data_IF_156337141728
#
_entry.id   IF_156337141728
#
_cell.length_a   1.000
_cell.length_b   1.000
_cell.length_c   1.000
_cell.angle_alpha   90.00
_cell.angle_beta   90.00
_cell.angle_gamma   90.00
#
_symmetry.space_group_name_H-M   'P 1'
#
loop_
_entity.id
_entity.type
_entity.pdbx_description
1 polymer ?
#
# COMPACT_ATOMS: atom_id res chain seq x y z
N UNK A 1 -16.77 37.62 -17.25
CA UNK A 1 -16.89 36.41 -16.74
C UNK A 1 -16.37 35.41 -16.53
N UNK A 2 -15.36 35.36 -15.12
CA UNK A 2 -13.75 34.48 -15.40
C UNK A 2 -14.28 33.49 -15.07
N UNK A 3 -14.27 31.92 -15.95
CA UNK A 3 -14.42 30.93 -15.74
C UNK A 3 -13.17 30.34 -15.17
N UNK A 4 -13.45 29.89 -13.75
CA UNK A 4 -12.65 29.41 -12.82
C UNK A 4 -12.24 28.20 -13.95
N UNK A 5 -10.95 28.01 -14.31
CA UNK A 5 -10.75 26.42 -15.23
C UNK A 5 -10.01 25.65 -14.05
N UNK A 6 -10.99 24.84 -13.57
CA UNK A 6 -11.12 23.66 -12.64
C UNK A 6 -9.94 22.70 -13.58
N UNK A 7 -8.92 22.16 -13.02
CA UNK A 7 -8.24 21.30 -13.43
C UNK A 7 -8.73 19.87 -13.69
N UNK A 8 -8.52 19.39 -14.30
CA UNK A 8 -9.09 18.06 -15.19
C UNK A 8 -8.44 17.16 -13.78
N UNK A 9 -9.67 16.20 -13.38
CA UNK A 9 -9.47 15.10 -12.33
C UNK A 9 -10.06 13.68 -12.55
N UNK A 10 -9.50 12.98 -12.63
CA UNK A 10 -9.90 11.20 -12.73
C UNK A 10 -10.45 10.83 -11.14
N UNK A 11 -11.58 10.78 -11.34
CA UNK A 11 -12.19 10.66 -10.07
C UNK A 11 -12.31 9.10 -9.75
N UNK A 12 -11.92 8.54 -9.20
CA UNK A 12 -12.10 6.98 -8.81
C UNK A 12 -13.73 6.23 -8.26
N UNK A 13 -14.37 5.29 -8.68
CA UNK A 13 -15.23 4.92 -8.35
C UNK A 13 -15.22 4.22 -6.88
N UNK A 14 -14.27 2.97 -6.99
CA UNK A 14 -13.89 2.39 -6.03
C UNK A 14 -12.29 3.14 -5.35
N UNK A 15 -12.15 2.01 -3.91
CA UNK A 15 -10.70 2.38 -3.20
C UNK A 15 -9.57 1.16 -3.74
N UNK A 16 -9.84 0.32 -4.32
CA UNK A 16 -9.07 -0.98 -4.66
C UNK A 16 -8.37 -0.38 -6.43
N UNK A 17 -7.57 0.50 -5.76
CA UNK A 17 -6.94 0.81 -7.61
C UNK A 17 -6.49 -0.18 -8.81
N UNK A 18 -6.82 -1.14 -8.12
CA UNK A 18 -6.54 -2.49 -9.35
C UNK A 18 -7.70 -3.01 -9.24
N UNK A 19 -9.13 -2.57 -9.08
CA UNK A 19 -9.84 -3.61 -9.55
C UNK A 19 -11.24 -1.85 -9.57
N UNK A 20 -11.26 -0.74 -10.33
CA UNK A 20 -11.75 0.60 -9.79
C UNK A 20 -11.73 0.96 -11.50
N UNK A 21 -13.08 2.33 -11.56
CA UNK A 21 -12.83 3.08 -13.04
C UNK A 21 -12.03 4.00 -12.34
N UNK A 22 -12.18 5.39 -13.32
CA UNK A 22 -11.59 6.51 -13.03
C UNK A 22 -12.13 7.36 -14.39
N UNK A 23 -12.79 8.09 -13.87
CA UNK A 23 -13.40 9.60 -15.18
C UNK A 23 -13.05 10.74 -15.09
N UNK A 24 -13.19 11.25 -16.16
CA UNK A 24 -12.61 12.16 -16.14
C UNK A 24 -13.66 13.09 -17.36
N UNK A 25 -14.12 13.89 -16.71
CA UNK A 25 -15.52 14.41 -17.26
C UNK A 25 -15.22 15.72 -18.52
N UNK A 26 -13.58 16.62 -17.77
CA UNK A 26 -13.13 17.36 -18.51
C UNK A 26 -12.30 17.46 -19.77
N UNK A 27 -11.72 16.13 -20.01
CA UNK A 27 -11.35 15.59 -20.96
C UNK A 27 -12.01 14.43 -21.66
N UNK A 28 -13.02 13.96 -21.40
CA UNK A 28 -14.20 13.11 -21.75
C UNK A 28 -13.41 11.76 -21.86
N UNK A 29 -12.95 11.31 -21.11
CA UNK A 29 -11.99 9.99 -20.56
C UNK A 29 -12.14 9.44 -19.53
N UNK A 30 -12.89 7.53 -19.79
CA UNK A 30 -13.23 6.87 -19.17
C UNK A 30 -11.98 5.66 -18.97
N UNK A 31 -11.08 5.70 -17.68
CA UNK A 31 -10.45 4.39 -17.42
C UNK A 31 -10.96 3.31 -17.06
N UNK A 32 -10.83 1.75 -17.28
CA UNK A 32 -11.35 1.11 -16.42
C UNK A 32 -10.30 0.05 -15.99
N UNK A 33 -9.74 -0.05 -14.91
CA UNK A 33 -8.84 -0.99 -14.12
C UNK A 33 -9.44 -2.31 -13.46
N UNK A 34 -9.01 -3.42 -14.26
CA UNK A 34 -9.31 -4.63 -14.24
C UNK A 34 -8.56 -5.65 -13.46
N UNK A 35 -8.66 -6.16 -12.14
CA UNK A 35 -7.73 -7.27 -12.09
C UNK A 35 -8.48 -8.66 -12.14
N UNK A 36 -7.52 -10.05 -12.92
CA UNK A 36 -7.96 -11.22 -13.27
C UNK A 36 -7.19 -12.13 -12.44
N UNK A 37 -7.65 -12.85 -11.59
CA UNK A 37 -6.92 -14.27 -10.86
C UNK A 37 -6.79 -15.44 -12.37
N UNK A 38 -5.98 -15.55 -12.09
CA UNK A 38 -5.58 -17.09 -12.80
C UNK A 38 -5.79 -17.96 -11.87
N UNK A 39 -7.29 -18.91 -12.26
CA UNK A 39 -7.38 -19.96 -11.44
C UNK A 39 -6.10 -21.36 -10.98
N UNK A 40 -5.33 -21.25 -11.86
CA UNK A 40 -3.73 -21.91 -11.92
C UNK A 40 -2.56 -21.50 -11.09
N UNK A 41 -2.63 -20.06 -11.20
CA UNK A 41 -1.10 -19.17 -11.21
C UNK A 41 -1.38 -18.44 -10.30
N UNK A 42 0.17 -18.52 -9.82
CA UNK A 42 0.65 -17.11 -8.42
C UNK A 42 0.57 -15.53 -9.40
N UNK A 43 0.14 -15.76 -10.51
CA UNK A 43 0.29 -14.64 -10.99
C UNK A 43 -1.11 -13.76 -11.28
N UNK A 44 -1.25 -12.36 -11.23
CA UNK A 44 -2.34 -11.78 -11.41
C UNK A 44 -2.26 -10.97 -12.61
N UNK A 45 -3.11 -10.89 -13.23
CA UNK A 45 -3.52 -9.96 -14.40
C UNK A 45 -4.08 -8.41 -14.11
N UNK A 46 -3.34 -7.65 -14.02
CA UNK A 46 -4.14 -5.83 -14.40
C UNK A 46 -4.45 -5.53 -15.50
N UNK A 47 -5.60 -5.24 -16.28
CA UNK A 47 -5.52 -4.81 -17.71
C UNK A 47 -5.55 -3.31 -17.60
N UNK A 48 -5.40 -2.25 -17.64
CA UNK A 48 -5.93 -0.81 -17.94
C UNK A 48 -6.35 -0.65 -19.36
N UNK A 49 -7.65 -0.24 -19.68
CA UNK A 49 -8.41 0.51 -20.94
C UNK A 49 -8.65 1.90 -20.80
N UNK A 50 -8.53 2.50 -21.59
CA UNK A 50 -9.48 3.62 -21.76
C UNK A 50 -10.05 3.82 -22.96
N UNK A 51 -11.53 4.37 -22.75
CA UNK A 51 -12.17 4.57 -23.44
C UNK A 51 -12.43 6.30 -23.55
N UNK A 52 -12.31 6.84 -24.69
CA UNK A 52 -12.65 7.86 -25.22
C UNK A 52 -14.13 8.51 -25.37
N UNK A 53 -14.33 9.28 -24.89
CA UNK A 53 -16.70 9.39 -24.50
C UNK A 53 -16.73 10.13 -26.22
N UNK A 54 -16.06 10.33 -26.73
CA UNK A 54 -16.30 10.80 -27.94
C UNK A 54 -16.37 10.11 -29.01
N UNK A 55 -15.53 9.42 -29.45
CA UNK A 55 -15.49 7.95 -30.14
C UNK A 55 -15.93 6.99 -29.82
N UNK A 56 -16.32 6.63 -28.93
CA UNK A 56 -17.02 5.50 -28.51
C UNK A 56 -15.59 4.40 -28.03
N UNK A 57 -14.21 4.74 -28.59
CA UNK A 57 -13.08 3.71 -28.96
C UNK A 57 -12.99 3.43 -27.63
N UNK A 58 -12.54 2.22 -27.57
CA UNK A 58 -12.08 1.51 -26.13
C UNK A 58 -10.42 1.07 -26.72
N UNK A 59 -9.32 1.58 -26.04
CA UNK A 59 -8.11 1.30 -26.35
C UNK A 59 -7.17 0.68 -25.18
N UNK A 60 -6.92 -0.60 -24.73
CA UNK A 60 -6.27 -1.20 -24.26
C UNK A 60 -4.70 -0.71 -24.12
N UNK A 61 -4.30 0.17 -22.88
CA UNK A 61 -3.36 1.12 -22.72
C UNK A 61 -2.19 0.14 -22.08
N UNK A 62 -1.94 -0.05 -20.89
CA UNK A 62 -1.72 -1.39 -20.37
C UNK A 62 -1.70 -2.50 -19.67
N UNK A 63 -1.23 -3.70 -20.29
CA UNK A 63 -0.96 -5.16 -18.93
C UNK A 63 0.06 -5.17 -17.78
N UNK A 64 -0.57 -5.49 -16.54
CA UNK A 64 0.56 -5.38 -15.53
C UNK A 64 0.05 -6.51 -14.89
N UNK A 65 1.19 -7.81 -15.06
CA UNK A 65 1.57 -8.84 -14.93
C UNK A 65 2.25 -8.97 -13.25
N UNK A 66 1.68 -9.19 -12.52
CA UNK A 66 1.83 -9.19 -11.03
C UNK A 66 2.37 -10.53 -10.74
N UNK A 67 3.44 -10.38 -10.13
CA UNK A 67 4.63 -11.75 -9.61
C UNK A 67 4.91 -11.49 -8.11
N UNK A 68 4.69 -12.62 -7.13
CA UNK A 68 5.01 -12.72 -6.16
C UNK A 68 6.72 -12.75 -5.56
N UNK A 69 7.34 -13.83 -6.70
CA UNK A 69 8.73 -13.84 -6.44
C UNK A 69 9.52 -13.35 -7.68
N UNK A 70 9.32 -12.80 -8.46
CA UNK A 70 9.59 -12.10 -9.46
C UNK A 70 9.20 -10.66 -10.13
N UNK A 71 9.97 -9.93 -10.51
CA UNK A 71 9.41 -8.50 -10.88
C UNK A 71 8.43 -8.38 -11.26
N UNK A 72 7.38 -7.91 -10.72
CA UNK A 72 6.33 -7.18 -12.07
C UNK A 72 6.73 -6.88 -13.02
N UNK A 73 6.08 -7.24 -14.12
CA UNK A 73 5.99 -7.06 -15.90
C UNK A 73 4.76 -6.15 -16.45
N UNK A 74 5.53 -5.28 -16.90
CA UNK A 74 4.18 -4.34 -17.92
C UNK A 74 4.41 -4.38 -19.43
N UNK A 75 3.27 -4.48 -19.73
CA UNK A 75 3.23 -4.70 -21.64
C UNK A 75 2.11 -3.13 -21.74
N UNK A 76 2.68 -2.48 -22.64
CA UNK A 76 2.27 -0.81 -23.22
C UNK A 76 1.96 -1.42 -24.38
N UNK A 77 0.42 -0.75 -24.92
CA UNK A 77 0.02 -1.13 -26.04
C UNK A 77 0.73 0.04 -27.40
N UNK A 78 1.41 -0.34 -27.66
CA UNK A 78 1.94 0.70 -29.11
C UNK A 78 3.76 0.80 -29.29
N UNK A 79 4.02 0.48 -27.92
CA UNK A 79 5.24 0.23 -27.80
C UNK A 79 6.27 -0.77 -28.52
N UNK A 80 6.69 -1.63 -29.35
CA UNK A 80 7.20 -2.07 -30.24
C UNK A 80 7.36 -3.55 -29.67
N UNK A 81 7.08 -4.67 -29.12
CA UNK A 81 7.75 -5.93 -28.46
C UNK A 81 8.61 -5.73 -27.33
N UNK A 82 9.16 -4.75 -26.53
CA UNK A 82 9.61 -4.45 -25.67
C UNK A 82 8.75 -4.53 -24.35
N UNK A 83 8.63 -5.64 -23.71
CA UNK A 83 7.42 -5.96 -22.17
C UNK A 83 8.72 -5.52 -21.27
N UNK A 84 8.60 -4.14 -20.91
CA UNK A 84 9.85 -3.61 -19.75
C UNK A 84 9.70 -4.03 -18.45
N UNK A 85 10.51 -4.76 -18.04
CA UNK A 85 10.27 -5.24 -16.34
C UNK A 85 10.14 -4.32 -15.74
N UNK A 86 9.23 -3.87 -14.53
CA UNK A 86 9.45 -2.35 -13.59
C UNK A 86 10.37 -2.04 -12.92
N UNK A 87 11.43 -3.20 -13.24
CA UNK A 87 12.82 -2.30 -12.35
C UNK A 87 13.36 -1.73 -13.25
N UNK A 88 13.41 -1.92 -14.83
CA UNK A 88 13.43 -1.12 -15.90
C UNK A 88 13.11 0.54 -16.24
N UNK A 89 11.68 0.68 -15.55
CA UNK A 89 10.78 1.53 -16.21
C UNK A 89 10.74 2.38 -14.79
N UNK A 90 10.47 1.70 -14.00
CA UNK A 90 9.70 2.18 -12.09
C UNK A 90 11.45 2.46 -11.73
N UNK A 91 12.76 3.18 -11.32
CA UNK A 91 13.44 3.38 -10.72
C UNK A 91 13.12 3.21 -9.11
N UNK A 92 13.88 2.36 -8.38
CA UNK A 92 13.71 3.04 -6.87
C UNK A 92 14.86 3.70 -6.75
N UNK A 93 14.90 4.61 -5.81
CA UNK A 93 16.46 5.45 -5.48
C UNK A 93 16.64 4.76 -4.14
N UNK A 94 17.83 4.16 -4.18
CA UNK A 94 18.17 3.44 -3.54
C UNK A 94 19.22 4.27 -1.97
N UNK A 95 18.50 4.12 -0.99
CA UNK A 95 19.16 5.00 0.28
C UNK A 95 17.99 5.24 1.78
N UNK A 96 18.05 5.92 2.67
CA UNK A 96 17.00 6.27 3.60
C UNK A 96 16.25 7.11 3.07
N UNK A 97 15.82 7.51 2.23
CA UNK A 97 15.32 8.52 1.29
C UNK A 97 13.60 8.33 1.37
N UNK A 98 12.71 9.07 1.49
CA UNK A 98 11.51 8.93 1.39
C UNK A 98 11.14 8.11 0.14
N UNK A 99 10.00 7.66 -0.23
CA UNK A 99 9.40 6.37 -1.08
C UNK A 99 9.26 7.39 -2.41
N UNK A 100 10.24 7.13 -3.28
CA UNK A 100 10.57 7.94 -4.80
C UNK A 100 10.55 6.64 -5.64
N UNK A 101 9.64 6.92 -6.92
CA UNK A 101 9.67 6.13 -8.04
C UNK A 101 9.87 6.94 -9.25
N UNK A 102 10.95 6.90 -10.13
CA UNK A 102 11.08 7.71 -11.17
C UNK A 102 10.67 6.54 -12.52
N UNK A 103 10.25 7.28 -13.26
CA UNK A 103 9.78 7.03 -15.06
C UNK A 103 10.19 8.06 -16.24
N UNK A 104 9.56 7.26 -17.13
CA UNK A 104 9.94 7.96 -18.44
C UNK A 104 8.11 8.07 -19.39
N UNK A 105 7.89 9.29 -19.48
CA UNK A 105 6.60 8.93 -19.94
C UNK A 105 6.32 9.24 -21.76
N UNK A 106 5.37 8.53 -22.31
CA UNK A 106 4.96 8.66 -23.37
C UNK A 106 5.66 10.12 -24.20
N UNK A 107 5.85 11.36 -23.61
CA UNK A 107 6.71 12.48 -24.09
C UNK A 107 7.70 12.50 -24.21
N UNK A 108 8.32 11.28 -23.40
CA UNK A 108 9.68 11.81 -23.59
C UNK A 108 10.75 11.81 -21.93
N UNK A 109 9.78 12.91 -21.03
CA UNK A 109 9.93 13.47 -20.00
C UNK A 109 10.10 12.60 -18.84
N UNK A 110 11.64 12.72 -18.22
CA UNK A 110 11.25 11.86 -16.81
C UNK A 110 10.45 12.46 -15.83
N UNK A 111 9.78 11.69 -14.74
CA UNK A 111 9.09 12.18 -13.94
C UNK A 111 9.18 11.08 -12.29
N UNK A 112 9.13 11.84 -11.59
CA UNK A 112 9.14 11.00 -10.26
C UNK A 112 7.78 11.07 -9.35
N UNK A 113 7.29 10.08 -8.89
CA UNK A 113 5.79 9.87 -8.09
C UNK A 113 6.89 9.90 -6.48
N UNK A 114 6.61 10.73 -5.11
CA UNK A 114 6.61 10.89 -4.08
C UNK A 114 5.73 10.81 -3.58
N UNK A 115 6.13 10.33 -2.26
CA UNK A 115 4.98 10.67 -1.07
C UNK A 115 5.22 11.92 -0.25
N UNK A 116 4.10 12.94 -0.35
CA UNK A 116 4.28 14.23 -0.05
C UNK A 116 3.34 14.31 1.41
N UNK A 117 3.93 14.03 2.66
CA UNK A 117 2.56 14.46 3.88
C UNK A 117 1.62 13.10 3.53
N UNK A 118 0.59 13.37 2.82
CA UNK A 118 -0.46 12.22 2.85
C UNK A 118 -1.14 12.02 1.18
N UNK A 119 -0.34 12.81 0.31
CA UNK A 119 -0.68 12.82 -0.74
C UNK A 119 0.44 12.11 -1.69
N UNK A 120 0.38 12.10 -2.93
CA UNK A 120 1.33 10.88 -3.92
C UNK A 120 1.00 12.21 -4.89
N UNK A 121 2.18 12.57 -5.19
CA UNK A 121 3.12 13.91 -5.90
C UNK A 121 3.63 13.03 -6.60
N UNK A 122 3.38 13.75 -8.57
CA UNK A 122 4.11 13.52 -9.67
C UNK A 122 4.60 14.67 -9.64
N UNK A 123 6.16 14.22 -10.29
CA UNK A 123 6.85 15.73 -10.34
C UNK A 123 7.80 15.45 -11.80
N UNK A 124 7.64 16.53 -12.80
CA UNK A 124 8.77 16.55 -13.60
C UNK A 124 10.38 16.26 -13.39
N UNK A 125 11.41 16.03 -13.32
CA UNK A 125 12.46 15.48 -13.50
C UNK A 125 13.51 16.46 -14.27
N UNK A 126 13.90 17.83 -13.95
CA UNK A 126 14.68 18.65 -14.67
C UNK A 126 15.96 18.94 -14.29
N UNK A 127 17.35 18.85 -15.09
CA UNK A 127 18.47 18.92 -14.56
C UNK A 127 18.82 18.42 -13.13
N UNK A 128 18.35 16.54 -12.81
CA UNK A 128 18.42 16.01 -12.17
C UNK A 128 17.95 16.37 -10.81
N UNK A 129 16.76 17.52 -10.66
CA UNK A 129 15.92 18.26 -9.66
C UNK A 129 14.19 17.89 -9.66
N UNK A 130 13.69 17.86 -8.36
CA UNK A 130 12.52 17.54 -8.75
C UNK A 130 12.02 19.13 -9.11
N UNK A 131 11.31 19.10 -10.76
CA UNK A 131 10.28 20.16 -11.14
C UNK A 131 9.23 20.37 -10.52
N UNK A 132 8.99 21.16 -10.98
CA UNK A 132 6.96 21.56 -10.82
C UNK A 132 6.32 20.21 -10.81
N UNK A 133 4.95 20.24 -10.04
CA UNK A 133 3.97 18.91 -9.64
C UNK A 133 3.66 19.04 -10.96
N UNK A 134 3.43 17.70 -11.53
CA UNK A 134 1.92 17.50 -12.75
C UNK A 134 0.97 16.61 -12.63
N UNK A 135 0.91 16.05 -11.17
CA UNK A 135 -0.48 15.10 -11.05
C UNK A 135 0.15 15.06 -9.67
N UNK A 136 -1.49 15.21 -8.53
CA UNK A 136 -1.52 15.19 -7.65
C UNK A 136 -2.73 14.09 -7.00
N UNK A 137 -2.06 13.02 -6.34
CA UNK A 137 -3.84 12.54 -5.75
C UNK A 137 -4.21 12.57 -4.75
N UNK A 138 -5.30 12.96 -4.62
CA UNK A 138 -6.22 13.02 -3.40
C UNK A 138 -6.66 11.56 -2.97
N UNK A 139 -6.70 11.16 -1.71
CA UNK A 139 -7.42 10.17 -0.55
C UNK A 139 -8.41 10.63 -0.88
N UNK A 140 -9.21 9.56 -0.80
CA UNK A 140 -11.20 9.59 -0.39
C UNK A 140 -11.13 10.08 1.06
N UNK A 141 -11.81 11.37 1.14
CA UNK A 141 -12.28 11.85 2.50
C UNK A 141 -13.66 11.75 2.50
N UNK A 142 -13.80 10.89 3.78
CA UNK A 142 -15.31 10.34 3.78
C UNK A 142 -16.01 11.46 4.59
N UNK A 143 -14.94 11.79 5.41
CA UNK A 143 -16.34 13.34 6.14
C UNK A 143 -16.64 13.80 5.40
N UNK A 144 -15.69 14.49 4.45
CA UNK A 144 -16.59 14.94 2.94
C UNK A 144 -17.42 14.57 1.97
N UNK A 145 -17.27 13.63 1.90
CA UNK A 145 -17.86 12.51 1.68
C UNK A 145 -17.77 12.44 -0.62
N UNK A 146 -16.03 13.02 -0.61
CA UNK A 146 -15.14 13.16 -1.22
C UNK A 146 -14.80 11.56 -1.83
N UNK A 147 -14.74 11.13 -3.07
CA UNK A 147 -14.10 10.17 -3.80
C UNK A 147 -12.94 10.51 -4.25
N UNK A 148 -11.95 9.24 -3.89
CA UNK A 148 -10.65 9.60 -4.06
C UNK A 148 -10.24 10.34 -5.51
N UNK A 149 -9.18 10.90 -6.20
CA UNK A 149 -9.30 11.17 -7.18
C UNK A 149 -7.40 11.56 -7.34
N UNK A 150 -7.08 11.77 -8.97
CA UNK A 150 -5.95 12.26 -9.52
C UNK A 150 -6.29 13.33 -10.11
N UNK A 151 -5.99 14.31 -9.70
CA UNK A 151 -5.76 16.00 -10.29
C UNK A 151 -4.65 15.97 -11.13
N UNK A 152 -4.94 16.28 -12.81
CA UNK A 152 -4.03 16.73 -13.22
C UNK A 152 -3.53 18.20 -13.44
N UNK A 153 -2.24 18.29 -13.48
CA UNK A 153 -1.93 19.73 -13.70
C UNK A 153 -2.12 19.93 -15.15
N UNK A 154 -2.01 21.68 -15.49
CA UNK A 154 -2.32 21.63 -17.00
C UNK A 154 -1.51 21.59 -17.88
N UNK A 155 -1.20 21.12 -18.97
CA UNK A 155 -0.11 20.86 -20.08
C UNK A 155 0.50 19.33 -20.19
N UNK A 156 -0.14 18.48 -19.26
CA UNK A 156 0.48 17.15 -18.80
C UNK A 156 -0.66 16.38 -19.55
N UNK A 157 -1.46 16.66 -20.22
CA UNK A 157 -3.04 15.59 -20.83
C UNK A 157 -2.63 14.52 -21.99
N UNK A 158 -1.45 15.16 -22.69
CA UNK A 158 -0.78 14.17 -23.56
C UNK A 158 -0.18 12.98 -22.73
N UNK A 159 0.38 13.33 -21.27
CA UNK A 159 0.95 12.24 -20.45
C UNK A 159 0.24 11.14 -20.10
N UNK A 160 -1.37 11.82 -19.90
CA UNK A 160 -2.28 10.82 -18.79
C UNK A 160 -2.24 9.44 -19.15
N UNK A 161 -1.63 9.26 -19.72
CA UNK A 161 -1.93 7.45 -20.18
C UNK A 161 -0.82 6.86 -19.32
N UNK A 162 0.60 7.35 -19.12
CA UNK A 162 1.24 7.10 -18.69
C UNK A 162 1.56 7.30 -16.84
N UNK A 163 1.27 8.65 -16.31
CA UNK A 163 1.15 8.92 -15.20
C UNK A 163 -0.19 8.02 -14.89
N UNK A 164 -1.02 7.67 -15.47
CA UNK A 164 -2.21 6.97 -14.53
C UNK A 164 -1.98 5.18 -14.50
N UNK A 165 -0.78 4.88 -15.44
CA UNK A 165 -0.52 3.39 -15.11
C UNK A 165 0.77 3.44 -14.22
N UNK A 166 1.51 4.55 -13.85
CA UNK A 166 2.37 4.62 -13.44
C UNK A 166 2.03 4.74 -11.86
N UNK A 167 0.93 5.62 -11.73
CA UNK A 167 -0.02 5.92 -10.45
C UNK A 167 -0.89 4.61 -10.12
N UNK A 168 -1.26 3.69 -10.45
CA UNK A 168 -1.85 2.60 -9.97
C UNK A 168 -0.68 1.60 -9.52
N UNK A 169 0.20 1.38 -9.94
CA UNK A 169 1.17 0.63 -9.80
C UNK A 169 1.75 0.98 -8.42
N UNK A 170 2.15 2.30 -8.33
CA UNK A 170 2.99 3.28 -7.08
C UNK A 170 1.82 2.86 -5.82
N UNK A 171 0.83 3.25 -6.49
CA UNK A 171 -0.48 3.77 -5.28
C UNK A 171 -0.60 2.02 -4.25
N UNK A 172 -0.45 1.37 -5.32
CA UNK A 172 -0.79 -0.30 -5.27
C UNK A 172 0.59 -0.87 -4.36
N UNK A 173 1.49 -0.62 -4.27
CA UNK A 173 2.88 -0.95 -3.79
C UNK A 173 2.86 -0.05 -2.39
N UNK A 174 2.32 1.28 -2.36
CA UNK A 174 2.13 2.30 -1.24
C UNK A 174 1.51 1.73 -0.24
N UNK A 175 0.05 1.23 -0.45
CA UNK A 175 -0.52 0.75 0.27
C UNK A 175 -0.03 -0.92 0.45
N UNK A 176 0.28 -1.39 0.30
CA UNK A 176 1.21 -2.74 0.07
C UNK A 176 2.00 -3.04 1.49
N UNK A 177 3.37 -1.84 1.55
CA UNK A 177 3.87 -1.16 2.30
C UNK A 177 3.13 -1.09 3.99
N UNK A 178 1.99 -0.26 4.09
CA UNK A 178 1.56 0.01 4.57
C UNK A 178 0.81 -1.17 5.55
N UNK A 179 0.36 -2.04 4.28
CA UNK A 179 -0.75 -3.26 5.47
C UNK A 179 0.54 -3.91 5.84
N UNK A 180 1.33 -4.33 5.12
CA UNK A 180 3.02 -4.98 6.12
C UNK A 180 3.15 -4.91 7.53
N UNK A 181 3.52 -3.25 7.39
CA UNK A 181 4.07 -2.54 8.72
C UNK A 181 2.92 -2.86 9.33
N UNK A 182 1.53 -2.42 9.31
CA UNK A 182 0.50 -2.68 10.06
C UNK A 182 0.41 -4.17 11.07
N UNK A 183 0.48 -5.44 10.06
CA UNK A 183 0.18 -6.32 10.60
C UNK A 183 1.65 -6.97 11.36
N UNK A 184 3.48 -6.71 11.16
CA UNK A 184 4.32 -6.32 11.90
C UNK A 184 3.86 -5.91 13.79
N UNK A 185 2.95 -4.66 13.57
CA UNK A 185 3.48 -4.22 14.11
C UNK A 185 2.05 -4.72 15.41
N UNK A 186 0.74 -5.43 14.79
CA UNK A 186 -0.26 -6.12 15.26
C UNK A 186 0.64 -7.47 15.84
N UNK A 187 1.64 -8.09 15.39
CA UNK A 187 2.16 -9.43 15.55
C UNK A 187 2.84 -8.92 16.98
N UNK A 188 3.61 -8.12 17.03
CA UNK A 188 4.57 -7.54 17.99
C UNK A 188 3.79 -6.89 19.29
N UNK A 189 2.39 -6.56 18.92
CA UNK A 189 1.64 -6.02 20.18
C UNK A 189 1.42 -7.52 21.15
N UNK A 190 0.65 -8.73 20.04
CA UNK A 190 0.18 -9.74 20.27
C UNK A 190 1.43 -10.73 21.04
N UNK A 191 2.74 -10.76 20.82
CA UNK A 191 4.18 -11.52 21.40
C UNK A 191 4.13 -10.92 22.71
N UNK A 192 3.94 -9.26 22.79
CA UNK A 192 3.94 -8.73 23.96
C UNK A 192 2.66 -8.96 25.38
N UNK A 193 1.80 -8.97 24.75
CA UNK A 193 0.68 -10.20 25.50
C UNK A 193 0.74 -11.11 25.71
N UNK A 194 1.05 -12.13 24.84
CA UNK A 194 1.79 -13.54 25.30
C UNK A 194 2.60 -13.78 26.05
N UNK A 195 3.93 -12.57 26.11
CA UNK A 195 4.96 -12.44 27.09
C UNK A 195 4.11 -12.81 28.20
N UNK A 196 3.34 -11.23 28.32
CA UNK A 196 3.05 -10.77 29.36
C UNK A 196 1.80 -11.92 30.36
N UNK A 197 1.34 -12.70 30.24
CA UNK A 197 0.47 -13.69 29.93
C UNK A 197 1.26 -14.39 30.92
N UNK A 198 2.24 -15.23 30.19
CA UNK A 198 3.07 -16.53 30.62
C UNK A 198 3.70 -15.96 32.19
N UNK A 199 4.12 -14.63 31.74
CA UNK A 199 5.13 -14.06 32.82
C UNK A 199 4.36 -14.29 34.30
N UNK A 200 3.00 -13.57 34.04
CA UNK A 200 1.94 -13.69 34.89
C UNK A 200 1.17 -15.36 35.87
N UNK A 201 1.45 -16.28 35.15
CA UNK A 201 1.54 -17.73 35.30
C UNK A 201 2.42 -18.20 35.60
N UNK A 202 3.86 -18.08 35.27
CA UNK A 202 5.13 -18.27 36.30
C UNK A 202 5.32 -17.44 37.37
N UNK A 203 4.77 -16.58 37.76
CA UNK A 203 4.83 -15.86 38.86
C UNK A 203 3.66 -16.74 40.13
N UNK A 204 2.37 -16.80 39.49
CA UNK A 204 1.27 -17.81 40.12
C UNK A 204 1.75 -19.47 40.46
N UNK A 205 2.52 -19.98 39.43
CA UNK A 205 2.99 -21.38 39.80
C UNK A 205 4.34 -21.14 40.99
N UNK A 206 4.88 -20.19 40.67
CA UNK A 206 5.82 -19.81 41.74
C UNK A 206 5.44 -19.91 43.22
N UNK A 207 4.22 -18.66 43.19
CA UNK A 207 3.87 -18.47 44.60
C UNK A 207 3.11 -19.76 45.38
N UNK A 208 2.28 -20.88 43.91
CA UNK A 208 1.77 -21.76 44.66
C UNK A 208 2.66 -22.45 45.42
N UNK A 209 3.50 -22.80 44.68
CA UNK A 209 5.27 -23.99 45.17
C UNK A 209 5.91 -23.11 46.40
N UNK A 210 5.69 -21.99 46.96
CA UNK A 210 5.94 -21.39 47.90
C UNK A 210 5.09 -21.56 49.03
N UNK A 211 4.16 -21.94 49.22
CA UNK A 211 2.89 -22.54 49.75
C UNK A 211 3.00 -23.45 50.63
N UNK A 212 2.83 -24.33 49.16
CA UNK A 212 3.18 -25.83 49.62
C UNK A 212 4.08 -26.15 50.91
N UNK A 213 5.52 -25.18 50.35
CA UNK A 213 6.53 -25.43 51.16
C UNK A 213 6.59 -25.05 52.45
N UNK A 214 5.88 -23.88 52.39
CA UNK A 214 5.80 -23.52 53.94
C UNK A 214 4.57 -24.07 55.12
N UNK A 215 3.46 -25.10 54.27
CA UNK A 215 2.53 -25.76 55.09
C UNK A 215 3.55 -26.88 55.35
N UNK A 216 4.15 -28.03 54.61
CA UNK A 216 4.58 -28.68 55.13
C UNK A 216 5.58 -28.42 56.11
N UNK A 217 6.75 -27.39 55.99
CA UNK A 217 7.39 -27.07 57.17
C UNK A 217 6.67 -27.16 58.61
N UNK A 218 5.26 -26.42 58.65
CA UNK A 218 4.31 -26.54 59.51
C UNK A 218 3.68 -27.44 60.20
N UNK A 219 3.57 -28.81 59.31
CA UNK A 219 3.23 -29.84 60.01
C UNK A 219 4.65 -30.43 60.68
N UNK A 220 5.58 -30.48 60.07
CA UNK A 220 6.77 -31.16 60.83
C UNK A 220 7.44 -30.63 62.48
N UNK A 221 6.72 -29.41 62.60
CA UNK A 221 6.95 -28.80 63.48
C UNK A 221 5.80 -29.44 64.75
N UNK A 222 4.80 -29.82 64.60
CA UNK A 222 3.86 -30.09 65.68
C UNK A 222 3.76 -31.71 66.10
N UNK A 223 4.92 -32.45 65.74
CA UNK A 223 4.81 -34.00 66.16
C UNK A 223 5.83 -34.15 67.19
N UNK A 224 6.21 -33.25 68.10
CA UNK A 224 7.09 -33.44 69.06
C UNK A 224 7.02 -33.12 70.20
N UNK A 225 5.73 -33.49 70.81
CA UNK A 225 4.84 -33.05 72.22
C UNK A 225 3.69 -34.86 71.90
N UNK A 226 4.89 -35.34 72.74
CA UNK A 226 4.65 -36.35 73.33
C UNK A 226 5.68 -36.47 74.86
N UNK A 227 4.97 -36.87 76.14
CA UNK A 227 5.72 -37.57 76.72
C UNK A 227 5.39 -36.66 78.18
N UNK A 228 4.49 -37.09 78.82
CA UNK A 228 4.20 -36.12 80.70
C UNK A 228 2.93 -36.77 81.13
N UNK A 229 2.20 -38.23 81.61
CA UNK A 229 1.86 -38.24 82.25
C UNK A 229 1.82 -38.22 83.73
N UNK A 230 1.35 -37.74 85.04
CA UNK A 230 1.59 -37.70 86.30
C UNK A 230 0.33 -38.52 87.02
N UNK A 231 0.41 -40.04 87.62
CA UNK A 231 0.12 -40.83 88.41
C UNK A 231 -0.50 -39.41 89.91
#
# INVERSE_FOLDING_TARGET
MQTTTTNPSLVLSYDDVTSTTLDCEELGLHYQVSTQSNFLGNAKTTQIRRRDTQSGKTDLIAQWERHTLQPDLFKFTGAGTSNPRVTSFLGQKSGCAPWERSFVGDDGRRYTWSEESLQLVARVIEDHSRGEPVAIFHERNVAQSRNACLELLPGHEGTLDSLLVTFIYVEWKRRQTSDHQLRKSQEFQEKQVLQGNLQVLLNQQTAWQSNIATTSAAQTSTGMFSGGYPF
#
